data_IF_862860241279
#
_entry.id   IF_862860241279
#
_cell.length_a   1.000
_cell.length_b   1.000
_cell.length_c   1.000
_cell.angle_alpha   90.00
_cell.angle_beta   90.00
_cell.angle_gamma   90.00
#
_symmetry.space_group_name_H-M   'P 1'
#
loop_
_entity.id
_entity.type
_entity.pdbx_description
1 polymer ?
#
# COMPACT_ATOMS: atom_id res chain seq x y z
N UNK A 1 4.58 -3.09 16.39
CA UNK A 1 4.83 -4.53 15.37
C UNK A 1 6.15 -4.44 15.98
N UNK A 2 7.14 -3.41 14.78
CA UNK A 2 8.41 -3.34 14.93
C UNK A 2 9.06 -2.82 15.34
N UNK A 3 8.42 -1.71 16.66
CA UNK A 3 9.16 -0.59 17.45
C UNK A 3 9.19 0.69 16.12
N UNK A 4 9.31 0.61 15.14
CA UNK A 4 9.56 2.14 14.50
C UNK A 4 8.44 2.11 13.69
N UNK A 5 8.36 3.60 13.24
CA UNK A 5 7.37 3.93 12.32
C UNK A 5 8.44 4.35 10.98
N UNK A 6 7.48 4.00 9.83
CA UNK A 6 7.83 3.95 8.46
C UNK A 6 7.96 5.58 8.13
N UNK A 7 8.95 6.08 7.20
CA UNK A 7 9.02 7.35 6.73
C UNK A 7 7.89 7.89 5.49
N UNK A 8 7.12 9.14 6.28
CA UNK A 8 5.53 9.57 6.17
C UNK A 8 5.87 9.81 4.54
N UNK A 9 7.64 10.61 4.45
CA UNK A 9 7.48 11.26 2.90
C UNK A 9 7.79 10.41 1.79
N UNK A 10 7.71 9.48 1.91
CA UNK A 10 8.37 8.12 1.57
C UNK A 10 6.95 7.49 1.13
N UNK A 11 5.96 7.21 2.37
CA UNK A 11 4.94 6.94 2.04
C UNK A 11 3.87 7.74 1.42
N UNK A 12 3.72 8.63 1.49
CA UNK A 12 3.10 9.33 0.38
C UNK A 12 3.58 9.95 -0.63
N UNK A 13 4.73 9.40 -1.15
CA UNK A 13 5.16 9.47 -2.61
C UNK A 13 4.99 7.91 -2.93
N UNK A 14 4.61 7.00 -2.33
CA UNK A 14 4.06 5.50 -2.86
C UNK A 14 2.75 5.95 -2.87
N UNK A 15 2.18 6.30 -2.18
CA UNK A 15 0.66 7.18 -2.51
C UNK A 15 0.51 7.06 -3.80
N UNK A 16 1.17 8.37 -3.99
CA UNK A 16 0.62 9.42 -5.09
C UNK A 16 0.74 8.96 -6.60
N UNK A 17 2.14 7.82 -6.46
CA UNK A 17 2.58 7.11 -7.49
C UNK A 17 1.61 5.70 -7.67
N UNK A 18 1.07 5.22 -6.51
CA UNK A 18 0.30 4.15 -6.52
C UNK A 18 -1.23 4.12 -7.57
N UNK A 19 -2.05 5.56 -7.03
CA UNK A 19 -2.97 5.91 -6.94
C UNK A 19 -3.07 6.72 -8.18
N UNK A 20 -1.86 6.81 -9.02
CA UNK A 20 -1.61 7.34 -10.40
C UNK A 20 -1.52 6.49 -11.38
N UNK A 21 -0.64 5.26 -11.11
CA UNK A 21 -0.38 4.18 -11.70
C UNK A 21 -2.29 2.91 -12.06
N UNK A 22 -2.92 3.09 -10.50
CA UNK A 22 -4.31 2.08 -10.07
C UNK A 22 -4.83 2.60 -11.38
N UNK A 23 -5.39 4.39 -11.49
CA UNK A 23 -6.24 4.81 -12.34
C UNK A 23 -5.44 5.02 -13.83
N UNK A 24 -4.61 5.10 -14.24
CA UNK A 24 -4.01 4.67 -15.85
C UNK A 24 -4.04 3.16 -15.80
N UNK A 25 -4.19 2.40 -15.39
CA UNK A 25 -4.09 0.91 -15.52
C UNK A 25 -5.81 0.11 -15.96
N UNK A 26 -6.24 0.47 -14.81
CA UNK A 26 -7.46 0.51 -14.82
C UNK A 26 -8.77 1.19 -15.15
N UNK A 27 -8.88 2.61 -15.33
CA UNK A 27 -9.27 3.25 -16.05
C UNK A 27 -9.73 3.18 -17.29
N UNK A 28 -8.68 3.25 -17.74
CA UNK A 28 -8.86 2.81 -19.36
C UNK A 28 -9.52 1.23 -20.06
N UNK A 29 -9.12 0.55 -18.72
CA UNK A 29 -9.77 -1.24 -19.19
C UNK A 29 -11.55 -0.89 -18.92
N UNK A 30 -12.15 0.18 -18.79
CA UNK A 30 -13.92 0.54 -18.56
C UNK A 30 -13.76 0.66 -20.26
N UNK A 31 -13.05 1.79 -20.41
CA UNK A 31 -13.04 2.20 -22.39
C UNK A 31 -12.87 0.54 -23.11
N UNK A 32 -11.83 -0.19 -22.96
CA UNK A 32 -11.61 -1.09 -23.75
C UNK A 32 -12.27 -2.35 -23.71
N UNK A 33 -12.54 -2.28 -22.21
CA UNK A 33 -14.92 -3.09 -22.15
C UNK A 33 -15.50 -2.95 -22.92
N UNK A 34 -15.79 -1.84 -23.07
CA UNK A 34 -16.97 -1.59 -23.61
C UNK A 34 -16.89 -1.02 -25.24
N UNK A 35 -15.15 -1.52 -25.87
CA UNK A 35 -15.36 -1.37 -27.19
C UNK A 35 -15.32 -2.99 -27.49
N UNK A 36 -15.77 -3.44 -27.04
CA UNK A 36 -15.74 -5.14 -27.04
C UNK A 36 -14.11 -6.28 -26.55
N UNK A 37 -13.33 -5.52 -26.01
CA UNK A 37 -12.24 -6.15 -25.40
C UNK A 37 -12.35 -7.41 -24.34
N UNK A 38 -12.58 -8.58 -24.95
CA UNK A 38 -12.79 -9.83 -23.96
C UNK A 38 -11.64 -10.23 -23.27
N UNK A 39 -11.74 -10.40 -21.67
CA UNK A 39 -10.98 -10.95 -20.56
C UNK A 39 -10.45 -12.25 -21.25
N UNK A 40 -8.94 -12.45 -20.75
CA UNK A 40 -8.33 -13.38 -20.86
C UNK A 40 -7.82 -13.74 -22.54
N UNK A 41 -7.84 -12.86 -22.95
CA UNK A 41 -6.88 -12.82 -24.06
C UNK A 41 -5.64 -12.28 -24.51
N UNK A 42 -4.56 -13.47 -24.76
CA UNK A 42 -2.97 -12.83 -24.82
C UNK A 42 -2.92 -11.86 -26.30
N UNK A 43 -3.37 -11.98 -27.34
CA UNK A 43 -2.91 -11.17 -28.32
C UNK A 43 -4.38 -10.70 -29.44
N UNK A 44 -4.08 -9.34 -30.06
CA UNK A 44 -5.10 -8.72 -30.70
C UNK A 44 -4.82 -8.80 -31.74
N UNK A 45 -5.40 -9.07 -33.22
CA UNK A 45 -4.83 -8.85 -34.71
C UNK A 45 -4.81 -6.92 -34.92
N UNK A 46 -4.08 -6.42 -35.46
CA UNK A 46 -4.49 -5.01 -35.81
C UNK A 46 -5.41 -4.80 -36.38
N UNK A 47 -6.32 -3.21 -35.54
CA UNK A 47 -7.37 -2.60 -36.59
C UNK A 47 -8.01 -3.10 -35.92
N UNK A 48 -8.25 -3.55 -34.41
CA UNK A 48 -9.31 -3.33 -33.54
C UNK A 48 -9.55 -2.03 -32.98
N UNK A 49 -8.61 -1.30 -32.55
CA UNK A 49 -8.17 0.13 -31.87
C UNK A 49 -8.14 -0.23 -30.53
N UNK A 50 -7.55 -1.37 -30.06
CA UNK A 50 -7.53 -1.37 -28.44
C UNK A 50 -6.05 -1.06 -28.35
N UNK A 51 -5.29 -0.76 -29.31
CA UNK A 51 -3.46 -0.47 -29.39
C UNK A 51 -3.10 1.00 -28.02
N UNK A 52 -3.71 1.66 -28.52
CA UNK A 52 -3.46 2.86 -27.88
C UNK A 52 -3.82 2.50 -26.65
N UNK A 53 -4.98 2.28 -25.75
CA UNK A 53 -5.54 2.05 -24.48
C UNK A 53 -4.99 0.72 -24.01
N UNK A 54 -4.45 -0.33 -24.34
CA UNK A 54 -3.47 -1.29 -24.20
C UNK A 54 -1.61 -0.51 -23.87
N UNK A 55 -1.27 -0.01 -24.46
CA UNK A 55 -0.13 0.99 -24.31
C UNK A 55 -0.26 1.40 -23.72
N UNK A 56 -1.43 2.29 -22.81
CA UNK A 56 -1.30 3.26 -21.63
C UNK A 56 -1.51 2.38 -20.52
N UNK A 57 -2.65 0.80 -20.98
CA UNK A 57 -2.87 0.50 -19.44
C UNK A 57 -1.38 -0.14 -18.70
N UNK A 58 -0.38 -0.47 -19.84
CA UNK A 58 0.95 -1.19 -19.65
C UNK A 58 1.67 -0.29 -19.15
N UNK A 59 1.61 1.14 -19.37
CA UNK A 59 2.52 1.77 -18.86
C UNK A 59 1.94 2.29 -17.50
N UNK A 60 0.81 2.19 -16.98
CA UNK A 60 0.16 2.14 -15.91
C UNK A 60 0.96 1.54 -14.48
N UNK A 61 1.02 0.03 -15.62
CA UNK A 61 0.89 -1.07 -14.41
C UNK A 61 2.80 -0.84 -13.96
N UNK A 62 3.31 -0.35 -14.93
CA UNK A 62 4.94 0.00 -14.71
C UNK A 62 5.16 0.83 -13.65
N UNK A 63 4.01 1.85 -13.55
CA UNK A 63 3.66 2.76 -12.73
C UNK A 63 3.26 2.13 -11.30
N UNK A 64 2.87 1.58 -11.53
CA UNK A 64 2.35 0.25 -10.29
C UNK A 64 3.42 -0.28 -9.81
N UNK A 65 4.18 -0.81 -10.66
CA UNK A 65 5.36 -1.72 -10.37
C UNK A 65 6.83 -0.74 -9.36
N UNK A 66 6.74 0.54 -10.11
CA UNK A 66 7.62 1.91 -9.69
C UNK A 66 6.78 1.67 -7.77
N UNK A 67 5.88 2.01 -7.88
CA UNK A 67 5.34 2.44 -6.60
C UNK A 67 5.26 1.05 -5.50
N UNK A 68 5.56 -0.05 -5.65
CA UNK A 68 5.72 -1.04 -5.33
C UNK A 68 7.26 -1.20 -4.56
N UNK A 69 8.25 -0.78 -5.76
CA UNK A 69 9.97 -0.83 -4.92
C UNK A 69 9.91 0.75 -4.20
N UNK A 70 9.39 2.05 -4.74
CA UNK A 70 9.01 3.05 -3.27
C UNK A 70 8.77 2.59 -2.12
N UNK A 71 7.60 1.59 -2.07
CA UNK A 71 6.82 0.88 -0.71
C UNK A 71 8.54 -0.33 0.06
N UNK A 72 9.07 -0.80 -0.50
CA UNK A 72 9.50 -1.84 -0.49
C UNK A 72 11.18 -1.10 0.01
N UNK A 73 11.41 -0.15 -0.57
CA UNK A 73 12.29 0.79 -0.02
C UNK A 73 12.24 1.65 0.66
N UNK A 74 11.20 1.78 1.23
CA UNK A 74 10.84 2.97 2.77
C UNK A 74 10.48 1.75 3.60
N UNK A 75 10.21 0.94 3.55
CA UNK A 75 10.23 -0.47 5.04
C UNK A 75 11.70 -0.75 5.04
N UNK A 76 12.18 -1.04 4.17
CA UNK A 76 14.38 -1.12 4.44
C UNK A 76 14.71 0.04 4.65
N UNK A 77 14.86 1.58 4.37
CA UNK A 77 15.49 2.33 4.85
C UNK A 77 15.13 2.62 6.93
N UNK A 78 13.27 2.42 6.48
CA UNK A 78 13.02 2.80 7.64
C UNK A 78 13.58 1.98 9.06
N UNK A 79 13.57 0.49 8.73
CA UNK A 79 14.51 -0.40 9.63
C UNK A 79 15.80 -0.36 9.90
N UNK A 80 16.51 -0.29 8.80
CA UNK A 80 17.64 0.28 8.82
C UNK A 80 18.05 1.57 9.98
N UNK A 81 17.51 2.81 9.30
CA UNK A 81 17.10 3.72 10.79
C UNK A 81 16.49 3.93 12.11
N UNK A 82 16.03 2.65 11.93
CA UNK A 82 15.61 2.51 13.35
C UNK A 82 16.22 1.44 14.04
N UNK A 83 17.56 0.63 13.62
CA UNK A 83 18.19 -0.20 13.97
C UNK A 83 19.35 0.16 15.10
N UNK A 84 19.45 0.00 16.35
CA UNK A 84 19.73 0.75 17.85
C UNK A 84 19.36 1.54 18.49
N UNK A 85 18.01 1.94 18.02
CA UNK A 85 17.14 3.05 18.77
C UNK A 85 16.13 2.41 19.36
N UNK A 86 15.53 3.13 20.63
CA UNK A 86 14.64 2.54 21.88
C UNK A 86 13.44 3.04 20.32
N UNK A 87 12.59 1.54 20.63
CA UNK A 87 11.52 1.68 20.15
C UNK A 87 10.54 2.57 20.38
N UNK A 88 9.68 3.10 19.02
CA UNK A 88 8.97 4.02 19.26
C UNK A 88 7.74 3.50 20.96
N UNK A 89 6.89 4.63 20.96
CA UNK A 89 5.98 4.52 21.91
C UNK A 89 5.33 3.25 21.75
N UNK A 90 4.16 3.28 22.65
CA UNK A 90 2.36 2.18 22.54
C UNK A 90 2.07 2.52 21.46
N UNK A 91 1.72 3.52 21.80
CA UNK A 91 1.03 4.83 20.87
C UNK A 91 1.86 5.55 19.92
N UNK A 92 2.21 5.35 18.67
CA UNK A 92 2.56 6.47 17.79
C UNK A 92 1.76 6.68 16.83
N UNK A 93 0.34 6.95 17.06
CA UNK A 93 -0.70 7.58 16.26
C UNK A 93 -1.69 8.66 16.97
N UNK A 94 -1.69 8.39 17.96
CA UNK A 94 -2.99 8.58 18.62
C UNK A 94 -4.23 8.26 18.57
N UNK A 95 -3.86 6.92 18.22
CA UNK A 95 -4.96 5.90 18.22
C UNK A 95 -6.18 5.50 19.11
N UNK A 96 -7.41 5.36 18.93
CA UNK A 96 -8.31 5.03 19.64
C UNK A 96 -8.26 3.88 20.45
N UNK A 97 -8.22 2.48 19.82
CA UNK A 97 -9.13 1.39 20.09
C UNK A 97 -7.56 0.46 21.17
N UNK A 98 -7.89 -0.57 21.55
CA UNK A 98 -7.26 -1.27 22.63
C UNK A 98 -5.99 -1.58 22.11
N UNK A 99 -5.49 -1.86 20.92
CA UNK A 99 -4.20 -2.50 20.24
C UNK A 99 -3.31 -1.93 20.91
N UNK A 100 -3.58 -0.29 20.69
CA UNK A 100 -2.52 0.68 21.14
C UNK A 100 -2.37 0.84 22.82
N UNK A 101 -2.75 0.73 23.42
CA UNK A 101 -2.37 0.19 24.88
C UNK A 101 -1.15 -0.73 25.38
N UNK A 102 -1.16 -1.58 24.26
CA UNK A 102 -0.16 -2.76 24.50
C UNK A 102 1.32 -2.44 24.09
N UNK A 103 2.34 -2.93 25.03
CA UNK A 103 3.82 -2.19 24.59
C UNK A 103 4.17 -2.27 23.18
N UNK A 104 5.26 -1.83 22.48
CA UNK A 104 5.66 -2.19 21.46
C UNK A 104 7.43 -2.12 21.10
N UNK A 105 7.52 -3.22 21.02
CA UNK A 105 7.32 -4.56 19.96
C UNK A 105 6.31 -5.47 21.25
N UNK A 106 5.26 -5.72 20.44
CA UNK A 106 4.28 -6.77 21.23
C UNK A 106 4.99 -7.56 21.91
N UNK A 107 4.44 -7.69 23.19
CA UNK A 107 4.80 -9.13 24.03
C UNK A 107 4.21 -10.42 23.28
N UNK A 108 4.96 -11.38 23.79
CA UNK A 108 4.23 -12.85 23.42
C UNK A 108 2.81 -12.99 23.69
N UNK A 109 2.41 -12.57 24.83
CA UNK A 109 0.80 -11.99 25.16
C UNK A 109 0.52 -10.89 25.24
N UNK A 110 -0.95 -10.87 24.87
CA UNK A 110 -1.41 -9.17 24.78
C UNK A 110 -1.61 -8.23 25.65
N UNK A 111 -2.01 -9.03 26.89
CA UNK A 111 -2.57 -8.10 28.01
C UNK A 111 -1.96 -8.79 28.82
N UNK A 112 -1.65 -8.01 30.06
CA UNK A 112 -1.37 -8.80 32.04
C UNK A 112 -2.87 -9.04 32.47
N UNK A 113 -3.70 -8.11 32.05
CA UNK A 113 -4.88 -8.06 32.68
C UNK A 113 -6.01 -8.14 31.49
N UNK A 114 -6.94 -8.68 31.47
CA UNK A 114 -8.23 -8.03 30.36
C UNK A 114 -8.87 -6.99 30.03
N UNK A 115 -8.93 -6.03 29.88
CA UNK A 115 -9.69 -4.90 29.81
C UNK A 115 -11.09 -4.90 29.60
N UNK A 116 -11.60 -4.60 30.43
CA UNK A 116 -13.08 -4.07 30.90
C UNK A 116 -13.40 -2.96 30.19
N UNK A 117 -14.45 -3.38 28.80
CA UNK A 117 -15.09 -2.15 27.93
C UNK A 117 -15.97 -1.78 28.44
N UNK A 118 -15.94 -0.52 28.77
CA UNK A 118 -17.66 0.21 29.07
C UNK A 118 -17.74 1.46 27.83
N UNK A 119 -17.11 1.78 27.25
CA UNK A 119 -17.67 2.54 26.04
C UNK A 119 -17.09 2.29 24.89
N UNK A 120 -17.15 2.85 23.41
CA UNK A 120 -16.93 2.40 22.26
C UNK A 120 -15.39 2.54 22.17
N UNK A 121 -14.84 4.00 23.13
CA UNK A 121 -13.51 4.52 22.68
C UNK A 121 -13.06 5.45 24.27
#
# INVERSE_FOLDING_TARGET
MFGHMLSEQLGKANFWVMLVGFNLTFGPMHILGLQGMSRRIDTYSPGFGFELWNMVVTIGSFIIALSIVIFVVNVILSAMKARGKPPCGPDPWDARSLEWITPNPTPVHNFDEIPVVESLD
#
